data_IF_408782394092
#
_entry.id   IF_408782394092
#
_cell.length_a   1.000
_cell.length_b   1.000
_cell.length_c   1.000
_cell.angle_alpha   90.00
_cell.angle_beta   90.00
_cell.angle_gamma   90.00
#
_symmetry.space_group_name_H-M   'P 1'
#
loop_
_entity.id
_entity.type
_entity.pdbx_description
1 polymer ?
#
# COMPACT_ATOMS: atom_id res chain seq x y z
N UNK A 1 -29.36 55.48 15.97
CA UNK A 1 -28.44 55.47 14.63
C UNK A 1 -26.70 55.57 14.81
N UNK A 2 -26.61 54.55 14.94
CA UNK A 2 -27.34 52.99 13.87
C UNK A 2 -26.03 51.64 14.62
N UNK A 3 -27.04 50.74 15.13
CA UNK A 3 -26.40 49.70 15.18
C UNK A 3 -26.20 49.22 13.92
N UNK A 4 -25.23 48.66 13.84
CA UNK A 4 -24.23 47.55 12.42
C UNK A 4 -23.51 46.60 13.06
N UNK A 5 -23.95 45.59 13.56
CA UNK A 5 -23.30 44.16 13.50
C UNK A 5 -22.34 44.04 13.37
N UNK A 6 -21.75 43.28 14.72
CA UNK A 6 -20.97 42.21 15.27
C UNK A 6 -21.62 41.23 14.64
N UNK A 7 -21.90 40.40 13.63
CA UNK A 7 -22.09 39.27 13.42
C UNK A 7 -20.87 38.82 13.02
N UNK A 8 -19.59 38.68 13.64
CA UNK A 8 -18.57 37.30 12.94
C UNK A 8 -18.53 36.19 14.10
N UNK A 9 -20.09 35.49 13.39
CA UNK A 9 -19.43 34.21 14.10
C UNK A 9 -18.43 33.68 12.93
N UNK A 10 -17.81 33.83 13.32
CA UNK A 10 -16.94 32.72 12.27
C UNK A 10 -17.32 31.23 12.73
N UNK A 11 -18.17 30.80 11.50
CA UNK A 11 -18.33 29.39 10.97
C UNK A 11 -17.06 28.63 11.39
N UNK A 12 -16.91 27.77 12.64
CA UNK A 12 -15.61 26.93 12.33
C UNK A 12 -15.96 26.40 11.20
N UNK A 13 -14.92 26.12 10.65
CA UNK A 13 -14.88 25.27 9.59
C UNK A 13 -14.79 24.07 10.51
N UNK A 14 -15.91 22.85 10.25
CA UNK A 14 -16.00 21.67 10.58
C UNK A 14 -15.42 21.21 9.31
N UNK A 15 -14.64 20.16 9.38
CA UNK A 15 -14.39 19.35 8.47
C UNK A 15 -14.86 17.85 8.78
N UNK A 16 -15.69 17.13 8.21
CA UNK A 16 -15.92 15.61 8.52
C UNK A 16 -15.48 14.36 7.11
N UNK A 17 -14.51 13.97 8.13
CA UNK A 17 -14.31 12.50 7.57
C UNK A 17 -15.61 11.63 7.45
N UNK A 18 -15.56 10.83 6.20
CA UNK A 18 -16.48 9.38 6.56
C UNK A 18 -15.54 8.46 5.17
N UNK A 19 -14.97 7.39 5.74
CA UNK A 19 -14.30 6.73 4.89
C UNK A 19 -14.12 5.16 5.60
N UNK A 20 -14.41 4.44 4.67
CA UNK A 20 -13.85 2.59 4.95
C UNK A 20 -12.07 2.37 5.29
N UNK A 21 -12.23 1.90 5.51
CA UNK A 21 -10.46 1.56 5.68
C UNK A 21 -10.32 -0.22 6.05
N UNK A 22 -8.89 -0.43 5.66
CA UNK A 22 -8.62 -1.61 6.03
C UNK A 22 -8.74 -2.34 4.30
N UNK A 23 -7.55 -3.42 4.58
CA UNK A 23 -7.12 -4.76 3.30
C UNK A 23 -7.84 -5.36 3.69
N UNK A 24 -8.50 -5.47 2.23
CA UNK A 24 -9.53 -6.97 2.38
C UNK A 24 -8.68 -8.03 1.99
N UNK A 25 -8.24 -8.98 3.15
CA UNK A 25 -7.08 -10.12 2.97
C UNK A 25 -7.90 -11.56 2.99
N UNK A 26 -9.47 -11.14 2.94
CA UNK A 26 -10.16 -12.52 2.38
C UNK A 26 -11.29 -13.26 3.13
N UNK A 27 -11.31 -13.95 3.01
CA UNK A 27 -12.56 -14.70 3.51
C UNK A 27 -11.65 -16.30 4.58
N UNK A 28 -12.46 -16.42 5.36
CA UNK A 28 -11.85 -17.90 6.45
C UNK A 28 -12.87 -18.52 6.17
N UNK A 29 -12.85 -20.20 5.85
CA UNK A 29 -13.80 -20.90 6.33
C UNK A 29 -13.28 -21.87 6.77
N UNK A 30 -14.37 -21.89 7.77
CA UNK A 30 -14.08 -23.41 8.46
C UNK A 30 -14.41 -24.63 7.59
N UNK A 31 -13.93 -25.58 8.21
CA UNK A 31 -13.94 -26.90 7.07
C UNK A 31 -15.12 -27.92 7.57
N UNK A 32 -16.24 -27.66 8.45
CA UNK A 32 -17.18 -28.12 9.08
C UNK A 32 -18.79 -27.43 8.73
N UNK A 33 -18.59 -26.19 8.88
CA UNK A 33 -19.84 -25.12 8.60
C UNK A 33 -20.00 -24.45 7.51
N UNK A 34 -20.42 -24.09 6.52
CA UNK A 34 -20.79 -23.52 5.23
C UNK A 34 -21.71 -21.82 6.18
N UNK A 35 -21.91 -21.87 7.10
CA UNK A 35 -22.46 -20.68 7.82
C UNK A 35 -21.54 -20.09 8.35
N UNK A 36 -20.43 -20.01 8.78
CA UNK A 36 -19.92 -19.44 9.66
C UNK A 36 -18.65 -18.73 8.37
N UNK A 37 -18.77 -18.16 7.58
CA UNK A 37 -17.81 -17.57 6.56
C UNK A 37 -17.69 -16.30 7.48
N UNK A 38 -16.09 -16.14 8.07
CA UNK A 38 -15.25 -15.05 8.25
C UNK A 38 -14.72 -14.47 7.01
N UNK A 39 -14.41 -13.18 7.83
CA UNK A 39 -13.65 -12.79 6.81
C UNK A 39 -12.63 -11.67 7.42
N UNK A 40 -11.76 -11.81 6.79
CA UNK A 40 -10.47 -10.48 7.32
C UNK A 40 -10.31 -8.91 6.54
N UNK A 41 -10.50 -8.39 7.64
CA UNK A 41 -10.03 -6.62 6.93
C UNK A 41 -9.52 -5.80 7.79
N UNK A 42 -8.40 -5.14 7.55
CA UNK A 42 -7.65 -4.42 8.39
C UNK A 42 -6.14 -3.77 8.17
N UNK A 43 -5.61 -4.13 9.03
CA UNK A 43 -3.70 -3.95 8.66
C UNK A 43 -3.12 -4.69 9.57
N UNK A 44 -1.71 -4.61 9.37
CA UNK A 44 -0.94 -5.33 10.33
C UNK A 44 -1.38 -5.01 12.08
N UNK A 45 -1.72 -3.55 12.05
CA UNK A 45 -1.64 -3.60 13.45
C UNK A 45 -3.08 -3.62 14.34
N UNK A 46 -3.86 -3.99 12.92
CA UNK A 46 -5.35 -4.12 13.76
C UNK A 46 -6.33 -4.91 12.62
N UNK A 47 -6.54 -6.46 13.28
CA UNK A 47 -7.40 -7.17 12.46
C UNK A 47 -8.47 -7.37 12.59
N UNK A 48 -9.78 -7.20 11.62
CA UNK A 48 -11.04 -7.22 12.18
C UNK A 48 -11.95 -8.49 11.55
N UNK A 49 -12.16 -9.23 12.23
CA UNK A 49 -12.94 -10.59 11.45
C UNK A 49 -14.54 -10.19 11.65
N UNK A 50 -14.96 -10.03 10.42
CA UNK A 50 -16.61 -9.68 10.09
C UNK A 50 -16.74 -10.81 9.49
N UNK A 51 -18.25 -11.47 10.39
CA UNK A 51 -19.31 -12.33 9.66
C UNK A 51 -19.80 -11.84 8.32
N UNK A 52 -20.28 -12.82 7.51
CA UNK A 52 -20.58 -12.11 6.20
C UNK A 52 -21.87 -11.32 6.35
N UNK A 53 -22.63 -11.03 7.18
CA UNK A 53 -23.40 -10.04 7.25
C UNK A 53 -22.56 -8.57 7.48
N UNK A 54 -21.91 -8.65 8.36
CA UNK A 54 -20.83 -7.46 8.71
C UNK A 54 -19.92 -6.55 7.33
N UNK A 55 -19.13 -7.86 6.78
CA UNK A 55 -18.59 -7.89 5.67
C UNK A 55 -19.52 -7.32 4.70
N UNK A 56 -20.55 -7.60 3.96
CA UNK A 56 -21.62 -6.95 2.93
C UNK A 56 -22.00 -5.28 3.59
N UNK A 57 -22.71 -5.40 4.91
CA UNK A 57 -22.59 -3.82 5.28
C UNK A 57 -20.80 -2.75 5.45
N UNK A 58 -19.96 -3.44 5.72
CA UNK A 58 -18.52 -2.90 5.79
C UNK A 58 -18.48 -2.11 3.67
N UNK A 59 -18.52 -3.43 2.89
CA UNK A 59 -18.52 -2.91 1.59
C UNK A 59 -18.91 -1.84 0.89
N UNK A 60 -20.29 -1.57 1.78
CA UNK A 60 -21.12 -0.32 1.18
C UNK A 60 -20.56 1.29 1.67
N UNK A 61 -19.12 1.20 2.99
CA UNK A 61 -18.65 2.33 3.19
C UNK A 61 -17.89 2.75 1.96
N UNK A 62 -17.28 1.83 0.67
CA UNK A 62 -16.35 2.12 -0.22
C UNK A 62 -17.47 2.85 -1.77
N UNK A 63 -19.17 2.43 -1.20
CA UNK A 63 -20.02 3.94 -2.17
C UNK A 63 -20.61 4.73 -1.74
N UNK A 64 -20.11 5.32 -0.05
CA UNK A 64 -20.49 6.42 0.08
C UNK A 64 -19.68 7.44 0.72
N UNK A 65 -20.08 8.29 0.78
CA UNK A 65 -19.15 9.65 0.95
C UNK A 65 -19.44 10.50 2.98
N UNK A 66 -20.40 9.88 3.09
CA UNK A 66 -21.50 10.61 4.19
C UNK A 66 -21.79 9.02 5.15
N UNK A 67 -22.32 9.44 6.17
CA UNK A 67 -22.99 8.34 6.97
C UNK A 67 -24.28 7.95 6.80
N UNK A 68 -25.13 9.42 6.18
CA UNK A 68 -26.06 9.30 6.01
C UNK A 68 -26.04 8.00 4.52
N UNK A 69 -25.48 8.38 3.49
CA UNK A 69 -25.19 7.98 2.16
C UNK A 69 -25.38 6.22 2.70
N UNK A 70 -23.89 5.99 3.31
CA UNK A 70 -23.92 4.91 3.51
C UNK A 70 -25.12 4.36 4.25
N UNK A 71 -25.66 4.69 5.26
CA UNK A 71 -27.29 4.18 5.93
C UNK A 71 -28.21 3.98 4.65
N UNK A 72 -28.91 4.76 3.59
CA UNK A 72 -29.40 4.79 2.61
C UNK A 72 -28.67 3.74 1.74
N UNK A 73 -27.80 3.33 1.30
CA UNK A 73 -27.56 1.96 0.89
C UNK A 73 -27.62 0.90 1.71
N UNK A 74 -27.28 0.65 2.94
CA UNK A 74 -27.14 -0.22 3.32
C UNK A 74 -28.76 -1.10 3.17
N UNK A 75 -29.47 0.25 3.87
CA UNK A 75 -31.37 -0.34 4.11
C UNK A 75 -31.64 -0.14 2.80
N UNK A 76 -31.37 0.03 2.04
CA UNK A 76 -32.34 0.20 0.49
C UNK A 76 -31.88 -1.16 -0.17
N UNK A 77 -30.63 -1.59 0.77
CA UNK A 77 -29.92 -3.20 -0.01
C UNK A 77 -30.30 -4.42 1.25
N UNK A 78 -31.11 -4.21 2.08
CA UNK A 78 -31.79 -5.08 3.06
C UNK A 78 -30.26 -5.24 4.03
N UNK A 79 -29.68 -5.18 4.08
CA UNK A 79 -28.78 -5.03 5.03
C UNK A 79 -28.47 -4.73 6.30
N UNK A 80 -29.42 -3.88 6.64
CA UNK A 80 -29.57 -3.26 7.95
C UNK A 80 -30.90 -2.83 8.03
N UNK A 81 -31.75 -2.73 8.77
CA UNK A 81 -33.11 -2.77 9.22
C UNK A 81 -33.21 -1.29 9.40
N UNK A 82 -33.12 -0.81 10.56
CA UNK A 82 -33.14 0.93 10.72
C UNK A 82 -31.57 1.67 10.66
N UNK A 83 -32.02 2.73 11.95
CA UNK A 83 -30.96 3.67 11.98
C UNK A 83 -30.34 3.43 13.52
N UNK A 84 -30.77 2.64 14.19
CA UNK A 84 -30.07 1.90 15.55
C UNK A 84 -29.44 0.90 15.03
N UNK A 85 -29.25 0.51 14.12
CA UNK A 85 -28.47 -0.64 13.67
C UNK A 85 -27.51 -0.38 12.73
N UNK A 86 -27.53 0.92 11.78
CA UNK A 86 -26.68 1.48 11.45
C UNK A 86 -25.34 2.23 12.21
N UNK A 87 -25.57 2.80 13.55
CA UNK A 87 -25.19 3.59 14.85
C UNK A 87 -24.43 2.12 15.28
N UNK A 88 -25.18 1.00 15.60
CA UNK A 88 -24.37 0.06 15.96
C UNK A 88 -23.02 -0.54 14.84
N UNK A 89 -23.64 -0.65 13.63
CA UNK A 89 -21.96 -0.89 12.79
C UNK A 89 -21.48 0.11 12.58
N UNK A 90 -21.57 1.53 12.60
CA UNK A 90 -20.87 2.73 12.49
C UNK A 90 -19.48 2.77 13.88
N UNK A 91 -20.45 2.18 15.29
CA UNK A 91 -19.34 1.96 16.28
C UNK A 91 -18.76 0.72 16.34
N UNK A 92 -19.14 0.04 15.55
CA UNK A 92 -18.05 -1.62 15.57
C UNK A 92 -17.21 -1.55 14.69
N UNK A 93 -17.30 -0.45 13.47
CA UNK A 93 -16.40 -0.36 12.52
C UNK A 93 -15.51 0.42 13.04
N UNK A 94 -15.60 1.71 14.05
CA UNK A 94 -14.55 2.38 13.91
C UNK A 94 -13.65 1.89 15.22
N UNK A 95 -14.45 1.12 16.13
CA UNK A 95 -13.48 0.71 17.51
C UNK A 95 -12.34 -0.59 16.57
N UNK A 96 -12.62 -0.99 15.55
CA UNK A 96 -12.05 -2.44 14.57
C UNK A 96 -11.54 -1.28 13.71
N UNK A 97 -11.05 0.00 14.12
CA UNK A 97 -10.24 0.73 12.90
C UNK A 97 -10.38 0.65 11.29
N UNK A 98 -11.71 -0.01 11.11
CA UNK A 98 -12.07 0.12 9.55
C UNK A 98 -12.78 1.08 8.86
N UNK A 99 -13.53 2.04 9.94
CA UNK A 99 -14.28 3.41 9.59
C UNK A 99 -13.62 4.25 10.45
N UNK A 100 -13.40 5.70 9.18
CA UNK A 100 -13.35 6.78 10.13
C UNK A 100 -14.67 7.20 9.73
N UNK A 101 -15.26 8.04 10.63
CA UNK A 101 -16.46 9.21 10.85
C UNK A 101 -15.57 10.00 11.94
N UNK A 102 -15.18 10.79 11.34
CA UNK A 102 -14.79 11.71 12.07
C UNK A 102 -15.08 13.51 12.20
N UNK A 103 -15.54 14.19 12.47
CA UNK A 103 -15.52 15.65 12.68
C UNK A 103 -14.22 16.24 13.49
N UNK A 104 -13.90 17.04 12.83
CA UNK A 104 -12.42 18.00 13.11
C UNK A 104 -12.98 19.17 13.00
N UNK A 105 -11.68 20.16 13.72
CA UNK A 105 -11.78 21.68 13.39
C UNK A 105 -10.54 22.07 12.85
N UNK A 106 -9.69 21.01 12.26
CA UNK A 106 -8.22 22.07 12.04
C UNK A 106 -7.49 20.33 11.11
N UNK A 107 -7.20 20.83 10.19
CA UNK A 107 -6.34 19.55 9.21
C UNK A 107 -5.11 18.95 9.46
N UNK A 108 -4.46 19.52 10.63
CA UNK A 108 -3.97 19.04 11.96
C UNK A 108 -4.02 18.22 12.69
N UNK A 109 -5.65 17.40 12.61
CA UNK A 109 -6.13 16.66 13.79
C UNK A 109 -5.22 15.81 13.71
N UNK A 110 -4.61 15.12 14.94
CA UNK A 110 -3.69 13.38 15.03
C UNK A 110 -4.61 12.42 14.54
N UNK A 111 -5.64 12.35 13.94
CA UNK A 111 -6.40 11.13 13.65
C UNK A 111 -5.99 11.18 11.91
N UNK A 112 -5.54 11.85 11.40
CA UNK A 112 -5.37 11.85 9.85
C UNK A 112 -3.58 11.05 9.87
N UNK A 113 -2.84 11.17 11.10
CA UNK A 113 -1.34 10.72 11.12
C UNK A 113 -1.49 9.12 11.44
N UNK A 114 -2.68 8.49 11.66
CA UNK A 114 -2.75 7.18 12.46
C UNK A 114 -2.99 6.06 11.22
N UNK A 115 -3.30 7.00 9.92
CA UNK A 115 -3.77 5.65 8.74
C UNK A 115 -2.73 6.31 7.42
N UNK A 116 -2.54 5.39 7.03
CA UNK A 116 -1.69 5.64 5.35
C UNK A 116 -2.43 5.41 4.24
N UNK A 117 -2.16 5.85 3.10
CA UNK A 117 -2.60 5.56 1.79
C UNK A 117 -1.96 4.87 0.87
N UNK A 118 -2.16 4.09 0.39
CA UNK A 118 -1.66 2.89 -0.63
C UNK A 118 -2.32 3.06 -1.64
N UNK A 119 -1.77 3.61 -3.06
CA UNK A 119 -2.06 2.92 -4.49
C UNK A 119 -2.10 1.55 -5.05
N UNK A 120 -3.53 1.81 -5.34
CA UNK A 120 -3.09 0.31 -5.96
C UNK A 120 -3.57 0.54 -7.43
N UNK A 121 -3.19 -0.75 -8.29
CA UNK A 121 -3.51 -0.36 -9.76
C UNK A 121 -2.04 0.31 -10.57
N UNK A 122 -2.00 -0.03 -11.72
CA UNK A 122 -1.31 0.35 -12.18
C UNK A 122 -1.53 1.24 -13.91
N UNK A 123 -0.43 2.16 -13.81
CA UNK A 123 -0.01 3.14 -15.27
C UNK A 123 -0.02 2.19 -16.32
N UNK A 124 -0.66 2.32 -17.47
CA UNK A 124 -0.37 1.81 -19.17
C UNK A 124 -0.02 2.87 -19.82
N UNK A 125 0.27 3.99 -19.21
CA UNK A 125 0.94 5.02 -19.40
C UNK A 125 -0.23 6.13 -20.53
N UNK A 126 0.47 7.33 -21.15
CA UNK A 126 -0.13 8.35 -21.47
C UNK A 126 -0.61 8.09 -22.70
N UNK A 127 -2.08 8.25 -23.17
CA UNK A 127 -2.57 8.36 -24.22
C UNK A 127 -2.60 9.53 -25.16
N UNK A 128 -1.33 9.95 -25.72
CA UNK A 128 -0.85 11.03 -26.43
C UNK A 128 -2.06 11.83 -27.33
N UNK A 129 -3.04 11.38 -27.96
CA UNK A 129 -4.13 11.94 -28.76
C UNK A 129 -5.05 12.60 -27.68
N UNK A 130 -5.34 11.83 -26.37
CA UNK A 130 -6.51 12.06 -25.50
C UNK A 130 -6.13 13.25 -24.17
N UNK A 131 -4.36 12.79 -24.03
CA UNK A 131 -4.24 13.80 -23.14
C UNK A 131 -4.76 13.17 -22.23
N UNK A 132 -4.52 11.73 -21.71
CA UNK A 132 -5.19 11.22 -20.66
C UNK A 132 -4.22 9.80 -20.28
N UNK A 133 -4.09 9.54 -19.22
CA UNK A 133 -3.59 8.32 -18.26
C UNK A 133 -4.66 7.39 -18.32
N UNK A 134 -4.10 5.84 -18.60
CA UNK A 134 -4.95 4.75 -18.48
C UNK A 134 -4.59 4.24 -17.15
N UNK A 135 -5.39 4.15 -15.96
CA UNK A 135 -4.56 3.36 -14.95
C UNK A 135 -5.64 2.00 -15.01
N UNK A 136 -5.07 0.81 -14.79
CA UNK A 136 -6.10 -0.65 -14.68
C UNK A 136 -5.93 -0.55 -13.36
N UNK A 137 -7.00 -1.30 -12.12
CA UNK A 137 -7.44 -1.12 -10.92
C UNK A 137 -7.44 -2.55 -10.26
N UNK A 138 -7.29 -3.00 -9.50
CA UNK A 138 -7.43 -4.40 -9.19
C UNK A 138 -9.01 -5.14 -8.35
N UNK A 139 -9.82 -3.84 -8.81
CA UNK A 139 -11.08 -4.24 -9.04
C UNK A 139 -11.39 -3.96 -11.02
N UNK A 140 -10.88 -5.11 -11.54
CA UNK A 140 -11.41 -5.06 -13.38
C UNK A 140 -12.02 -4.43 -13.83
N UNK A 141 -11.54 -3.38 -14.77
CA UNK A 141 -12.75 -2.51 -15.93
C UNK A 141 -11.46 -2.77 -17.29
N UNK A 142 -12.55 -3.18 -17.67
CA UNK A 142 -12.35 -3.36 -19.35
C UNK A 142 -11.25 -2.96 -20.38
N UNK A 143 -11.42 -1.08 -19.71
CA UNK A 143 -10.69 0.15 -20.69
C UNK A 143 -10.03 0.20 -19.44
N UNK A 144 -9.76 -0.01 -18.17
CA UNK A 144 -8.63 1.29 -17.51
C UNK A 144 -9.78 2.24 -17.19
N UNK A 145 -9.41 3.04 -16.10
CA UNK A 145 -9.66 4.82 -15.58
C UNK A 145 -8.99 5.61 -16.35
N UNK A 146 -9.33 6.17 -17.30
CA UNK A 146 -9.01 7.08 -18.26
C UNK A 146 -8.88 8.70 -17.21
N UNK A 147 -7.45 9.12 -16.87
CA UNK A 147 -7.41 9.91 -15.77
C UNK A 147 -6.81 10.89 -16.35
N UNK A 148 -6.92 12.04 -16.17
CA UNK A 148 -6.53 13.46 -16.28
C UNK A 148 -5.11 13.69 -15.87
N UNK A 149 -4.43 14.85 -16.18
CA UNK A 149 -3.36 14.95 -15.54
C UNK A 149 -3.49 15.22 -13.75
N UNK A 150 -4.27 15.68 -13.41
CA UNK A 150 -3.83 15.88 -12.12
C UNK A 150 -4.79 14.96 -11.32
N UNK A 151 -5.74 13.77 -11.42
CA UNK A 151 -6.04 12.90 -11.03
C UNK A 151 -4.60 12.01 -11.14
N UNK A 152 -3.72 11.38 -12.38
CA UNK A 152 -2.94 10.83 -12.36
C UNK A 152 -2.17 11.24 -11.10
N UNK A 153 -1.76 12.43 -11.17
CA UNK A 153 -0.69 12.76 -10.31
C UNK A 153 -0.99 12.69 -8.91
N UNK A 154 -2.71 12.81 -8.30
CA UNK A 154 -3.09 12.81 -6.83
C UNK A 154 -2.90 11.29 -6.83
N UNK A 155 -3.53 10.23 -7.51
CA UNK A 155 -3.19 8.88 -7.47
C UNK A 155 -2.20 8.42 -7.19
N UNK A 156 -0.54 8.91 -8.23
CA UNK A 156 0.53 8.31 -7.66
C UNK A 156 1.32 8.49 -6.64
N UNK A 157 0.66 9.57 -6.38
CA UNK A 157 1.23 10.37 -4.97
C UNK A 157 1.08 9.26 -3.86
N UNK A 158 0.01 9.12 -3.57
CA UNK A 158 -0.18 7.72 -2.38
C UNK A 158 0.50 6.85 -2.49
N UNK A 159 1.90 6.76 -2.90
CA UNK A 159 2.74 5.50 -2.62
C UNK A 159 2.94 4.63 -0.92
N UNK A 160 1.83 4.56 -0.47
CA UNK A 160 1.92 3.66 0.45
C UNK A 160 2.91 4.46 1.76
N UNK A 161 3.40 5.46 1.42
CA UNK A 161 4.50 6.18 2.14
C UNK A 161 4.03 6.85 2.84
N UNK A 162 3.08 7.30 3.17
CA UNK A 162 2.66 8.53 3.45
C UNK A 162 1.48 8.32 4.58
N UNK A 163 1.54 8.82 5.89
CA UNK A 163 0.29 9.02 6.47
C UNK A 163 -0.91 9.94 5.42
N UNK A 164 -2.31 10.36 6.31
CA UNK A 164 -3.21 10.60 5.13
C UNK A 164 -2.52 12.46 5.29
N UNK A 165 -2.14 12.45 6.69
CA UNK A 165 -1.78 14.16 6.91
C UNK A 165 -0.56 14.48 5.85
N UNK A 166 0.32 13.42 5.48
CA UNK A 166 1.56 13.51 4.80
C UNK A 166 0.96 13.92 3.46
N UNK A 167 0.07 12.65 2.96
CA UNK A 167 0.12 13.57 1.76
C UNK A 167 -1.06 14.00 1.22
N UNK A 168 -1.65 14.89 2.34
CA UNK A 168 -2.32 16.36 1.92
C UNK A 168 -1.21 17.28 2.04
N UNK A 169 -0.53 17.28 3.24
CA UNK A 169 0.46 17.71 2.76
C UNK A 169 1.40 17.89 1.01
N UNK A 170 1.33 16.64 0.80
CA UNK A 170 2.17 16.87 -0.68
C UNK A 170 1.28 17.47 -1.73
N UNK A 171 -0.23 17.37 -1.28
CA UNK A 171 -1.07 17.60 -2.56
C UNK A 171 -0.71 19.70 -2.47
N UNK A 172 -0.95 19.99 -1.39
CA UNK A 172 -0.58 21.31 -0.73
C UNK A 172 0.65 21.74 -1.79
N UNK A 173 1.83 21.02 -1.77
CA UNK A 173 3.07 21.37 -2.22
C UNK A 173 2.74 21.09 -3.74
N UNK A 174 2.49 19.71 -4.18
CA UNK A 174 2.17 19.64 -5.64
C UNK A 174 1.59 21.05 -5.99
N UNK A 175 0.27 21.27 -5.72
CA UNK A 175 -0.81 21.96 -6.30
C UNK A 175 -0.49 23.57 -5.82
N UNK A 176 0.43 24.08 -4.91
CA UNK A 176 0.85 25.24 -4.46
C UNK A 176 -0.29 25.81 -3.69
N UNK A 177 -1.12 25.49 -3.12
CA UNK A 177 -2.23 25.29 -2.62
C UNK A 177 -2.12 25.32 -1.29
N UNK A 178 -3.24 25.97 -0.03
CA UNK A 178 -3.43 25.99 1.46
C UNK A 178 -3.44 24.34 1.42
N UNK A 179 -3.33 23.93 2.94
CA UNK A 179 -3.82 22.72 3.20
C UNK A 179 -5.04 22.44 3.71
N UNK A 180 -6.13 23.31 3.49
CA UNK A 180 -7.92 23.58 3.27
C UNK A 180 -7.96 23.24 2.18
N UNK A 181 -7.62 23.77 1.23
CA UNK A 181 -7.25 23.62 -0.37
C UNK A 181 -7.19 22.16 -0.97
N UNK A 182 -6.13 21.74 -0.22
CA UNK A 182 -5.70 20.69 -0.03
C UNK A 182 -6.00 19.64 0.16
N UNK A 183 -7.19 19.81 1.09
CA UNK A 183 -7.95 18.62 1.88
C UNK A 183 -9.27 18.57 1.33
N UNK A 184 -9.50 19.92 0.78
CA UNK A 184 -10.95 19.81 -0.56
C UNK A 184 -10.72 18.92 -1.62
N UNK A 185 -9.40 18.87 -1.75
CA UNK A 185 -8.74 18.15 -3.20
C UNK A 185 -9.08 17.15 -2.75
N UNK A 186 -8.44 16.37 -1.42
CA UNK A 186 -8.23 15.08 -1.08
C UNK A 186 -9.64 14.40 -0.89
N UNK A 187 -10.58 15.01 -0.16
CA UNK A 187 -12.03 14.57 -0.05
C UNK A 187 -12.76 14.52 -1.31
N UNK A 188 -12.57 15.67 -1.80
CA UNK A 188 -13.33 15.19 -3.74
C UNK A 188 -12.80 14.07 -4.17
N UNK A 189 -11.57 13.69 -4.41
CA UNK A 189 -11.02 12.53 -5.08
C UNK A 189 -11.33 11.36 -4.72
N UNK A 190 -11.36 11.01 -3.25
CA UNK A 190 -11.38 9.95 -2.01
C UNK A 190 -12.49 8.59 -2.50
N UNK A 191 -14.04 9.13 -2.43
CA UNK A 191 -14.85 8.60 -3.31
C UNK A 191 -14.66 7.92 -4.41
N UNK A 192 -13.56 8.52 -5.36
CA UNK A 192 -13.42 8.45 -7.29
C UNK A 192 -12.83 7.18 -7.02
N UNK A 193 -11.16 6.95 -6.16
CA UNK A 193 -10.23 6.57 -6.00
C UNK A 193 -10.72 5.20 -5.19
N UNK A 194 -11.66 5.27 -4.46
CA UNK A 194 -11.28 4.28 -3.09
C UNK A 194 -12.38 3.01 -3.79
N UNK A 195 -13.87 3.90 -4.38
CA UNK A 195 -14.42 2.93 -5.09
C UNK A 195 -13.83 2.13 -6.37
N UNK A 196 -13.05 2.87 -6.92
CA UNK A 196 -12.32 2.31 -8.14
C UNK A 196 -11.49 0.95 -7.53
N UNK A 197 -11.11 0.90 -6.42
CA UNK A 197 -10.10 0.06 -6.11
C UNK A 197 -8.57 0.84 -6.02
N UNK A 198 -8.77 1.79 -6.84
CA UNK A 198 -7.03 2.58 -6.67
C UNK A 198 -6.52 2.92 -5.67
N UNK A 199 -6.95 3.11 -4.44
CA UNK A 199 -6.47 3.55 -3.02
C UNK A 199 -6.81 2.22 -2.13
N UNK A 200 -5.89 2.06 -1.09
CA UNK A 200 -6.07 1.54 0.06
C UNK A 200 -5.97 2.22 0.90
N UNK A 201 -6.59 2.26 2.05
CA UNK A 201 -6.56 3.10 3.30
C UNK A 201 -6.39 2.17 4.52
N UNK A 202 -5.51 2.54 5.22
CA UNK A 202 -4.86 1.17 6.52
C UNK A 202 -4.51 1.77 7.42
N UNK A 203 -4.48 1.44 8.67
CA UNK A 203 -4.64 1.75 10.18
C UNK A 203 -3.29 1.55 10.33
N UNK A 204 -2.30 2.59 10.78
CA UNK A 204 -0.83 2.77 11.08
C UNK A 204 -0.93 2.21 12.99
N UNK A 205 -1.63 3.25 13.29
CA UNK A 205 -1.84 3.53 14.43
C UNK A 205 -0.22 4.04 14.92
N UNK A 206 0.15 3.91 16.17
CA UNK A 206 1.60 4.24 16.70
C UNK A 206 2.84 3.81 15.67
N UNK A 207 2.59 2.42 14.82
CA UNK A 207 3.80 2.57 13.75
C UNK A 207 4.48 3.56 13.13
N UNK A 208 3.53 4.31 12.93
CA UNK A 208 4.48 5.71 11.66
C UNK A 208 5.56 6.43 12.51
N UNK A 209 5.07 6.31 14.16
CA UNK A 209 6.26 6.84 14.68
C UNK A 209 7.52 6.21 14.92
N UNK A 210 7.38 5.39 14.80
CA UNK A 210 8.43 4.32 14.48
C UNK A 210 9.56 4.05 13.54
N UNK A 211 9.01 4.90 12.30
CA UNK A 211 10.11 5.45 11.35
C UNK A 211 11.42 5.88 12.01
N UNK A 212 11.43 6.64 12.88
CA UNK A 212 12.65 7.23 13.25
C UNK A 212 13.70 6.32 13.89
N UNK A 213 13.22 5.22 14.45
CA UNK A 213 13.87 4.67 14.95
C UNK A 213 15.36 3.76 14.75
N UNK A 214 15.32 3.21 13.43
CA UNK A 214 16.05 2.12 12.99
C UNK A 214 16.64 2.73 11.52
N UNK A 215 17.89 2.44 11.31
CA UNK A 215 19.28 2.77 10.24
C UNK A 215 20.37 1.65 10.44
N UNK A 216 21.05 0.80 10.04
CA UNK A 216 22.11 0.71 9.72
C UNK A 216 22.99 -0.81 9.37
N UNK A 217 22.11 -1.46 8.11
CA UNK A 217 23.07 -2.50 7.47
C UNK A 217 23.48 -2.17 5.75
N UNK A 218 24.02 -1.49 5.84
CA UNK A 218 24.66 -1.36 4.12
C UNK A 218 24.88 -2.76 3.69
N UNK A 219 25.34 -3.80 3.99
CA UNK A 219 25.59 -4.90 3.39
C UNK A 219 24.63 -5.25 2.73
N UNK A 220 23.20 -4.89 2.40
CA UNK A 220 22.60 -5.38 1.38
C UNK A 220 22.45 -4.85 0.16
N UNK A 221 23.35 -3.39 0.43
CA UNK A 221 23.80 -2.48 -1.09
C UNK A 221 25.36 -2.64 -0.84
N UNK A 222 26.01 -3.33 -0.61
CA UNK A 222 27.54 -3.69 -0.46
C UNK A 222 28.11 -4.13 -1.84
N UNK A 223 28.36 -3.63 -3.01
CA UNK A 223 29.05 -3.53 -4.21
C UNK A 223 29.86 -4.72 -4.12
N UNK A 224 30.90 -4.61 -3.35
CA UNK A 224 31.95 -5.90 -2.71
C UNK A 224 31.39 -7.24 -2.97
N UNK A 225 30.08 -7.29 -2.23
CA UNK A 225 29.82 -9.20 -2.00
C UNK A 225 29.15 -9.07 -3.48
N UNK A 226 28.77 -8.36 -4.48
CA UNK A 226 28.06 -8.88 -5.76
C UNK A 226 28.75 -10.01 -6.61
N UNK A 227 28.07 -11.29 -6.77
CA UNK A 227 28.60 -11.91 -7.63
C UNK A 227 27.86 -12.14 -8.57
N UNK A 228 28.18 -12.80 -9.53
CA UNK A 228 27.70 -12.45 -11.36
C UNK A 228 26.12 -13.77 -10.85
N UNK A 229 26.20 -14.82 -9.66
CA UNK A 229 25.41 -15.81 -9.36
C UNK A 229 24.13 -14.85 -7.46
N UNK A 230 24.46 -13.99 -7.38
CA UNK A 230 23.64 -13.72 -5.92
C UNK A 230 22.70 -12.97 -6.54
N UNK A 231 21.56 -13.67 -6.09
CA UNK A 231 20.27 -13.19 -6.12
C UNK A 231 20.25 -11.26 -5.76
N UNK A 232 19.60 -11.31 -6.65
CA UNK A 232 19.47 -9.14 -6.59
C UNK A 232 17.80 -8.74 -6.54
N UNK A 233 17.37 -8.22 -6.02
CA UNK A 233 15.94 -7.71 -5.62
C UNK A 233 15.48 -6.24 -6.01
N UNK A 234 14.98 -5.74 -6.68
CA UNK A 234 14.34 -4.27 -6.67
C UNK A 234 13.73 -4.04 -5.59
N UNK A 235 14.11 -2.21 -5.11
CA UNK A 235 13.63 -1.92 -3.91
C UNK A 235 12.87 -0.54 -4.39
N UNK A 236 12.24 0.07 -4.11
CA UNK A 236 11.22 1.27 -4.05
C UNK A 236 10.04 1.30 -5.33
N UNK A 237 9.20 1.87 -5.46
CA UNK A 237 8.28 1.99 -6.53
C UNK A 237 8.55 3.13 -7.52
N UNK A 238 7.16 2.76 -8.70
CA UNK A 238 7.48 3.57 -10.08
C UNK A 238 6.29 4.88 -9.61
N UNK A 239 7.16 6.03 -9.36
CA UNK A 239 6.77 7.50 -8.65
C UNK A 239 6.01 7.90 -9.99
N UNK A 240 5.95 7.87 -11.58
CA UNK A 240 5.84 8.55 -12.72
C UNK A 240 6.56 8.64 -13.07
N UNK A 241 7.09 9.33 -14.24
CA UNK A 241 7.98 10.04 -15.69
C UNK A 241 8.09 11.30 -15.30
N UNK A 242 9.33 11.89 -15.65
CA UNK A 242 10.07 13.12 -16.03
C UNK A 242 11.04 13.42 -16.91
N UNK A 243 10.19 13.87 -18.16
CA UNK A 243 11.50 13.94 -19.49
C UNK A 243 11.21 12.46 -19.53
N UNK A 244 12.46 12.24 -19.82
CA UNK A 244 13.00 10.64 -20.46
C UNK A 244 12.96 9.64 -18.97
N UNK A 245 13.14 10.01 -18.30
CA UNK A 245 13.30 9.12 -16.62
C UNK A 245 12.29 8.86 -16.08
N UNK A 246 12.33 7.86 -15.79
CA UNK A 246 11.14 6.85 -14.72
C UNK A 246 11.82 7.28 -13.49
N UNK A 247 10.81 7.89 -12.49
CA UNK A 247 10.80 8.16 -11.25
C UNK A 247 10.44 6.86 -10.63
N UNK A 248 11.67 6.51 -9.68
CA UNK A 248 11.70 5.69 -8.29
C UNK A 248 11.11 6.16 -7.49
N UNK A 249 10.33 5.94 -6.40
CA UNK A 249 10.45 6.32 -4.85
C UNK A 249 10.59 5.27 -4.06
N UNK A 250 11.82 5.54 -3.02
CA UNK A 250 12.51 4.75 -2.15
C UNK A 250 12.39 5.85 -0.59
N UNK A 251 12.00 5.17 0.03
CA UNK A 251 11.90 6.19 1.29
C UNK A 251 11.04 7.43 1.02
N UNK A 252 11.72 8.70 1.24
CA UNK A 252 11.43 9.69 1.16
C UNK A 252 11.79 10.44 -0.12
N UNK A 253 13.12 9.70 -0.91
CA UNK A 253 13.36 10.06 -2.05
C UNK A 253 12.95 10.07 -3.56
N UNK A 254 13.05 10.46 -4.76
CA UNK A 254 12.79 10.06 -5.64
C UNK A 254 13.89 10.21 -7.02
N UNK A 255 14.07 8.79 -7.24
CA UNK A 255 15.64 8.80 -7.75
C UNK A 255 15.16 8.45 -9.57
N UNK A 256 15.82 8.79 -10.75
CA UNK A 256 15.28 8.81 -11.54
C UNK A 256 16.28 8.08 -12.56
N UNK A 257 15.81 7.20 -13.14
CA UNK A 257 16.28 6.06 -14.03
C UNK A 257 16.13 6.15 -15.39
N UNK A 258 17.12 6.14 -16.10
CA UNK A 258 17.08 6.29 -17.68
C UNK A 258 16.49 4.99 -18.01
N UNK A 259 16.35 4.60 -19.45
CA UNK A 259 15.21 3.43 -19.88
C UNK A 259 16.01 2.02 -19.24
N UNK A 260 17.55 2.22 -19.63
CA UNK A 260 18.02 1.14 -19.42
C UNK A 260 18.49 0.86 -17.78
N UNK A 261 18.31 1.42 -16.93
CA UNK A 261 18.61 1.23 -15.82
C UNK A 261 17.31 1.04 -15.05
N UNK A 262 15.99 1.55 -15.44
CA UNK A 262 14.49 1.02 -15.17
C UNK A 262 14.12 -0.62 -15.94
N UNK A 263 14.88 -0.90 -17.07
CA UNK A 263 14.50 -1.79 -17.58
C UNK A 263 15.50 -2.85 -16.71
N UNK A 264 16.36 -2.83 -16.43
CA UNK A 264 17.25 -3.62 -15.51
C UNK A 264 16.72 -3.86 -13.74
N UNK A 265 16.04 -2.73 -13.53
CA UNK A 265 15.57 -2.21 -11.89
C UNK A 265 14.23 -3.22 -12.50
N UNK A 266 13.40 -3.33 -13.37
CA UNK A 266 11.74 -3.89 -13.37
C UNK A 266 12.03 -5.53 -13.63
N UNK A 267 13.74 -5.97 -14.38
CA UNK A 267 13.93 -7.48 -13.75
C UNK A 267 14.41 -8.19 -12.75
N UNK A 268 14.99 -7.05 -12.26
CA UNK A 268 15.33 -7.60 -11.07
C UNK A 268 13.84 -7.74 -9.68
N UNK A 269 12.79 -7.58 -10.23
CA UNK A 269 11.95 -8.49 -9.69
C UNK A 269 11.27 -9.63 -9.54
N UNK A 270 12.39 -10.52 -10.43
CA UNK A 270 11.75 -11.72 -10.55
C UNK A 270 12.79 -12.56 -9.77
N UNK A 271 11.88 -14.04 -9.52
CA UNK A 271 12.53 -14.75 -8.39
C UNK A 271 14.29 -15.16 -8.12
N UNK A 272 14.62 -15.17 -9.78
CA UNK A 272 15.84 -15.76 -10.00
C UNK A 272 16.80 -14.49 -10.44
N UNK A 273 16.56 -13.08 -10.71
CA UNK A 273 17.34 -12.54 -11.12
C UNK A 273 18.83 -12.28 -10.48
N UNK A 274 19.79 -12.41 -11.59
CA UNK A 274 21.37 -12.59 -11.27
C UNK A 274 21.89 -12.04 -12.27
N UNK A 275 22.93 -11.86 -12.65
CA UNK A 275 24.00 -10.89 -13.51
C UNK A 275 23.99 -12.25 -14.23
N UNK A 276 24.26 -13.36 -14.12
CA UNK A 276 24.45 -14.04 -14.95
C UNK A 276 22.98 -14.72 -15.67
N UNK A 277 21.97 -14.36 -14.90
CA UNK A 277 20.93 -15.13 -15.47
C UNK A 277 20.12 -14.27 -16.70
N UNK A 278 20.22 -12.72 -16.14
CA UNK A 278 19.79 -11.59 -17.07
C UNK A 278 21.00 -11.35 -18.36
N UNK A 279 22.38 -11.93 -18.43
CA UNK A 279 22.98 -11.75 -19.30
C UNK A 279 22.61 -12.81 -20.12
N UNK A 280 21.96 -14.02 -19.98
CA UNK A 280 22.28 -15.54 -20.30
C UNK A 280 20.68 -15.30 -21.42
N UNK A 281 19.79 -14.45 -20.52
CA UNK A 281 18.68 -14.15 -21.21
C UNK A 281 18.17 -13.25 -22.24
N UNK A 282 19.09 -11.72 -22.20
CA UNK A 282 18.96 -11.00 -22.47
C UNK A 282 20.26 -11.00 -23.78
N UNK A 283 20.86 -11.93 -24.17
CA UNK A 283 22.33 -11.74 -24.70
C UNK A 283 22.95 -10.21 -24.24
N UNK A 284 23.03 -9.57 -23.01
CA UNK A 284 23.17 -8.18 -22.94
C UNK A 284 24.88 -8.76 -22.47
N UNK A 285 25.78 -8.06 -22.86
CA UNK A 285 26.95 -7.64 -22.18
C UNK A 285 27.41 -7.53 -20.80
N UNK A 286 28.45 -8.65 -20.26
CA UNK A 286 28.28 -8.36 -18.93
C UNK A 286 29.00 -7.71 -17.93
N UNK A 287 30.09 -6.83 -18.77
CA UNK A 287 30.51 -5.83 -18.20
C UNK A 287 30.06 -4.25 -18.00
N UNK A 288 28.70 -4.18 -19.32
CA UNK A 288 27.72 -2.94 -18.80
C UNK A 288 26.46 -3.35 -18.09
N UNK A 289 26.43 -4.94 -17.93
CA UNK A 289 25.34 -5.49 -17.15
C UNK A 289 25.60 -4.83 -15.81
N UNK A 290 27.23 -5.40 -15.50
CA UNK A 290 27.23 -5.42 -13.87
C UNK A 290 27.48 -3.55 -13.72
N UNK A 291 28.23 -2.54 -14.96
CA UNK A 291 27.97 -1.60 -14.33
C UNK A 291 26.50 -0.74 -13.91
N UNK A 292 25.40 -1.28 -14.52
CA UNK A 292 24.16 -1.17 -14.65
C UNK A 292 23.63 -1.27 -12.92
N UNK A 293 24.11 -2.70 -12.73
CA UNK A 293 23.83 -3.34 -11.54
C UNK A 293 24.37 -2.47 -10.26
N UNK A 294 25.97 -2.12 -10.52
CA UNK A 294 26.62 -1.27 -9.77
C UNK A 294 25.96 -0.07 -9.72
N UNK A 295 25.43 0.54 -10.91
CA UNK A 295 24.83 1.88 -10.68
C UNK A 295 23.28 1.75 -9.78
N UNK A 296 22.57 1.06 -9.91
CA UNK A 296 21.42 0.55 -9.17
C UNK A 296 21.94 0.55 -7.85
N UNK A 297 22.42 0.11 -7.33
CA UNK A 297 22.91 -0.75 -5.56
C UNK A 297 23.75 0.69 -5.56
N UNK A 298 24.20 1.59 -5.66
CA UNK A 298 24.54 3.06 -5.17
C UNK A 298 23.32 3.90 -5.46
N UNK A 299 22.69 4.27 -5.88
CA UNK A 299 21.35 4.35 -5.60
C UNK A 299 20.13 3.83 -5.01
N UNK A 300 20.92 2.46 -4.05
CA UNK A 300 19.82 1.93 -2.85
C UNK A 300 18.59 1.01 -3.83
N UNK A 301 18.58 1.33 -5.15
CA UNK A 301 17.27 0.66 -5.69
C UNK A 301 17.41 -0.67 -6.46
N UNK A 302 18.59 -1.42 -6.22
CA UNK A 302 18.55 -2.80 -6.10
C UNK A 302 19.23 -3.39 -4.72
N UNK A 303 18.67 -4.49 -4.33
CA UNK A 303 19.60 -4.93 -3.42
C UNK A 303 19.80 -6.34 -3.18
N UNK A 304 21.24 -6.75 -3.11
CA UNK A 304 21.57 -8.44 -2.76
C UNK A 304 20.57 -8.62 -2.09
N UNK A 305 20.35 -10.35 -2.08
CA UNK A 305 19.35 -10.94 -1.42
C UNK A 305 20.18 -12.29 -1.46
N UNK A 306 20.81 -12.20 0.10
CA UNK A 306 22.04 -13.12 0.01
C UNK A 306 21.26 -14.08 0.99
N UNK A 307 21.35 -15.78 0.78
CA UNK A 307 20.64 -16.22 1.45
C UNK A 307 20.86 -16.93 2.94
N UNK A 308 21.98 -16.28 3.52
CA UNK A 308 23.00 -16.71 4.70
C UNK A 308 22.98 -14.81 5.86
N UNK A 309 21.39 -14.40 5.55
CA UNK A 309 21.67 -13.21 6.31
C UNK A 309 20.96 -13.66 7.43
N UNK A 310 21.08 -13.74 8.87
CA UNK A 310 20.67 -13.10 9.96
C UNK A 310 19.53 -11.93 9.87
N UNK A 311 18.31 -11.89 9.65
CA UNK A 311 17.51 -10.79 10.09
C UNK A 311 17.23 -10.77 11.29
N UNK A 312 18.36 -9.79 11.79
CA UNK A 312 18.46 -8.88 13.01
C UNK A 312 17.38 -8.29 12.74
N UNK A 313 17.29 -7.52 14.30
CA UNK A 313 16.41 -6.33 14.75
C UNK A 313 16.70 -4.77 13.50
N UNK A 314 17.70 -4.67 13.15
CA UNK A 314 18.10 -4.04 12.42
C UNK A 314 18.00 -4.04 10.67
N UNK A 315 16.88 -4.97 10.22
CA UNK A 315 16.48 -5.02 8.47
C UNK A 315 16.36 -3.63 8.36
N UNK A 316 17.01 -2.50 7.21
CA UNK A 316 16.22 -1.55 7.08
C UNK A 316 15.17 -1.58 5.84
N UNK A 317 14.61 -2.64 5.76
CA UNK A 317 14.02 -3.71 4.70
C UNK A 317 12.44 -3.66 5.06
N UNK A 318 11.56 -2.72 4.86
CA UNK A 318 10.00 -2.74 4.88
C UNK A 318 9.47 -3.46 3.55
N UNK A 319 8.41 -3.85 3.68
CA UNK A 319 7.38 -4.99 2.75
C UNK A 319 6.03 -3.64 1.99
N UNK A 320 5.86 -3.35 1.31
CA UNK A 320 4.66 -2.32 0.92
C UNK A 320 3.61 -3.43 0.41
N UNK A 321 2.76 -3.77 1.00
CA UNK A 321 1.82 -5.21 0.44
C UNK A 321 0.85 -3.77 -1.17
N UNK A 322 0.42 -5.37 -1.93
CA UNK A 322 -0.04 -4.66 -3.09
C UNK A 322 -1.60 -5.15 -2.85
N UNK A 323 -2.65 -5.19 -3.72
CA UNK A 323 -3.76 -5.67 -4.23
C UNK A 323 -4.95 -5.98 -2.62
N UNK A 324 -5.57 -7.03 -2.85
CA UNK A 324 -6.50 -7.66 -2.22
C UNK A 324 -6.91 -9.28 -2.24
N UNK A 325 -6.73 -10.03 -0.98
CA UNK A 325 -7.26 -10.93 -0.92
C UNK A 325 -8.65 -11.73 -0.98
N UNK A 326 -9.05 -12.70 -2.35
CA UNK A 326 -10.34 -12.90 -1.96
C UNK A 326 -10.37 -14.27 -2.15
N UNK A 327 -10.58 -14.90 -1.03
CA UNK A 327 -11.17 -16.15 -0.68
C UNK A 327 -10.15 -17.20 -1.04
N UNK A 328 -10.17 -18.26 0.26
CA UNK A 328 -9.80 -19.52 0.15
C UNK A 328 -9.82 -20.80 -1.05
N UNK A 329 -9.14 -21.47 -1.46
CA UNK A 329 -9.16 -22.60 -2.50
C UNK A 329 -8.80 -23.65 -1.47
N UNK A 330 -10.14 -24.58 -1.08
CA UNK A 330 -9.76 -25.74 -0.33
C UNK A 330 -7.97 -26.47 -0.22
N UNK A 331 -7.64 -27.09 0.56
CA UNK A 331 -6.22 -27.42 0.85
C UNK A 331 -5.60 -26.65 0.62
N UNK A 332 -5.08 -25.09 1.95
CA UNK A 332 -3.76 -24.07 2.55
C UNK A 332 -3.86 -23.28 0.89
N UNK A 333 -4.70 -23.03 0.11
CA UNK A 333 -4.35 -22.47 -0.97
C UNK A 333 -4.93 -21.06 -0.62
N UNK A 334 -4.54 -19.46 -0.64
CA UNK A 334 -5.11 -18.20 -1.12
C UNK A 334 -5.47 -17.84 -2.29
N UNK A 335 -6.12 -17.09 -2.67
CA UNK A 335 -6.13 -16.40 -4.11
C UNK A 335 -5.85 -14.50 -3.73
N UNK A 336 -5.02 -13.74 -4.66
CA UNK A 336 -4.68 -12.77 -4.10
C UNK A 336 -4.64 -12.19 -5.44
N UNK A 337 -5.29 -10.97 -5.63
CA UNK A 337 -5.51 -10.49 -6.95
C UNK A 337 -3.93 -9.17 -6.74
N UNK A 338 -3.79 -9.55 -8.02
CA UNK A 338 -2.26 -9.01 -8.89
C UNK A 338 -2.94 -7.45 -9.17
N UNK A 339 -2.28 -6.61 -9.32
CA UNK A 339 -2.80 -4.99 -8.88
C UNK A 339 -2.06 -4.61 -10.51
N UNK A 340 -1.98 -5.50 -11.38
CA UNK A 340 -1.10 -5.41 -12.78
C UNK A 340 -2.76 -5.62 -13.71
N UNK A 341 -3.04 -6.73 -13.50
CA UNK A 341 -4.00 -7.72 -14.04
C UNK A 341 -5.43 -7.69 -13.68
N UNK A 342 -5.53 -7.28 -12.58
CA UNK A 342 -6.48 -7.63 -11.49
C UNK A 342 -6.79 -9.46 -11.55
N UNK A 343 -6.10 -9.79 -12.38
CA UNK A 343 -5.98 -11.18 -12.26
C UNK A 343 -5.80 -12.33 -10.48
N UNK A 344 -7.14 -13.28 -9.95
CA UNK A 344 -7.10 -14.05 -9.25
C UNK A 344 -5.79 -14.56 -9.03
N UNK A 345 -4.55 -14.66 -8.28
CA UNK A 345 -3.47 -15.67 -8.38
C UNK A 345 -3.53 -16.50 -7.17
N UNK A 346 -3.73 -17.87 -7.20
CA UNK A 346 -2.87 -18.30 -5.81
C UNK A 346 -2.15 -18.18 -5.28
N UNK A 347 -1.52 -18.35 -4.19
CA UNK A 347 -0.68 -18.19 -3.23
C UNK A 347 -0.77 -19.00 -2.10
N UNK A 348 0.81 -19.70 -1.49
CA UNK A 348 0.25 -20.35 -0.24
C UNK A 348 -0.11 -19.85 0.90
N UNK A 349 -0.33 -21.00 1.86
CA UNK A 349 -0.34 -20.09 3.22
C UNK A 349 0.59 -19.38 4.16
N UNK A 350 1.99 -19.90 3.45
CA UNK A 350 3.21 -18.96 4.01
C UNK A 350 3.03 -17.88 3.52
N UNK A 351 3.11 -17.55 1.95
CA UNK A 351 3.13 -16.18 0.89
C UNK A 351 1.64 -15.31 1.77
N UNK A 352 0.77 -15.59 2.04
CA UNK A 352 0.00 -14.88 2.70
C UNK A 352 0.21 -14.34 3.59
N UNK A 353 0.65 -15.35 4.78
CA UNK A 353 1.39 -14.56 6.22
C UNK A 353 2.30 -13.70 6.07
N UNK A 354 3.15 -13.99 5.32
CA UNK A 354 4.00 -12.86 4.49
C UNK A 354 3.56 -11.53 4.43
N UNK A 355 2.00 -11.50 3.75
CA UNK A 355 1.29 -10.98 2.96
C UNK A 355 0.64 -9.99 4.25
N UNK A 356 -0.14 -10.77 4.83
CA UNK A 356 -0.90 -10.02 5.91
C UNK A 356 -0.19 -8.83 6.53
N UNK A 357 1.07 -9.60 7.19
CA UNK A 357 2.05 -8.82 7.79
C UNK A 357 2.69 -8.08 7.69
N UNK A 358 2.49 -7.49 6.00
CA UNK A 358 2.77 -6.50 5.33
C UNK A 358 2.66 -5.20 5.65
N UNK A 359 3.58 -4.51 5.96
CA UNK A 359 3.05 -3.04 6.19
C UNK A 359 4.11 -2.14 5.94
N UNK A 360 4.60 -1.15 5.33
CA UNK A 360 5.28 -0.09 5.15
C UNK A 360 6.17 0.08 6.48
N UNK A 361 5.26 0.24 7.87
CA UNK A 361 6.12 0.87 9.17
C UNK A 361 6.34 -0.19 9.52
N UNK A 362 6.39 -1.44 9.44
CA UNK A 362 6.89 -2.76 9.70
C UNK A 362 7.99 -3.58 9.56
N UNK A 363 8.96 -3.24 10.05
CA UNK A 363 10.15 -3.73 9.72
C UNK A 363 10.30 -5.27 9.08
N UNK A 364 11.32 -5.70 8.30
CA UNK A 364 11.15 -7.22 8.07
C UNK A 364 11.87 -8.37 8.98
N UNK A 365 11.79 -7.56 10.12
CA UNK A 365 12.49 -8.52 11.58
C UNK A 365 10.92 -8.97 12.45
N UNK A 366 9.98 -7.65 12.52
CA UNK A 366 8.50 -7.86 12.87
C UNK A 366 7.67 -8.47 12.15
N UNK A 367 7.86 -8.40 10.60
CA UNK A 367 6.85 -9.43 10.21
C UNK A 367 7.17 -11.08 10.49
N UNK A 368 8.65 -11.17 10.43
CA UNK A 368 9.27 -12.39 10.94
C UNK A 368 8.79 -12.96 12.44
N UNK A 369 9.09 -12.25 13.36
CA UNK A 369 8.44 -12.36 14.83
C UNK A 369 7.25 -12.96 14.32
N UNK A 370 6.24 -11.90 14.19
CA UNK A 370 4.68 -11.89 13.96
C UNK A 370 4.15 -13.45 12.76
N UNK A 371 5.19 -13.81 12.00
CA UNK A 371 5.14 -15.20 11.03
C UNK A 371 5.46 -16.12 11.95
N UNK A 372 6.52 -16.04 12.86
CA UNK A 372 6.87 -17.42 13.61
C UNK A 372 5.65 -17.38 15.09
N UNK A 373 5.34 -16.67 15.66
CA UNK A 373 4.33 -16.73 16.36
C UNK A 373 2.53 -17.42 15.89
N UNK A 374 2.28 -16.77 14.67
CA UNK A 374 1.40 -16.85 14.10
C UNK A 374 1.11 -18.76 13.35
N UNK A 375 2.47 -18.84 13.37
CA UNK A 375 2.42 -19.97 12.44
C UNK A 375 2.94 -21.40 12.97
N UNK A 376 3.43 -21.43 14.68
CA UNK A 376 3.74 -21.95 15.67
C UNK A 376 5.47 -22.39 14.83
N UNK A 377 5.71 -21.50 14.56
CA UNK A 377 7.29 -22.14 13.80
C UNK A 377 8.39 -21.50 14.64
N UNK A 378 9.77 -22.03 14.35
CA UNK A 378 11.32 -21.40 14.80
C UNK A 378 11.53 -19.92 14.10
N UNK A 379 12.17 -19.49 14.43
CA UNK A 379 12.86 -18.62 13.81
C UNK A 379 13.52 -18.75 12.45
N UNK A 380 14.24 -19.48 12.93
CA UNK A 380 14.76 -20.61 11.45
C UNK A 380 14.05 -20.59 10.62
N UNK A 381 12.90 -21.35 10.80
CA UNK A 381 11.96 -21.95 9.49
C UNK A 381 11.35 -20.46 8.90
N UNK A 382 11.10 -19.22 9.76
CA UNK A 382 10.39 -17.92 9.03
C UNK A 382 11.21 -17.61 8.75
N UNK A 383 12.53 -17.49 8.95
CA UNK A 383 13.31 -16.96 7.94
C UNK A 383 13.39 -17.33 6.82
N UNK A 384 13.63 -18.77 6.87
CA UNK A 384 13.60 -19.34 5.64
C UNK A 384 12.33 -19.16 4.37
N UNK A 385 10.78 -19.10 5.51
CA UNK A 385 9.67 -18.71 4.80
C UNK A 385 10.01 -17.35 3.71
N UNK A 386 10.54 -16.61 4.59
CA UNK A 386 10.63 -14.69 4.76
C UNK A 386 11.22 -14.96 3.24
N UNK A 387 12.66 -15.73 3.17
CA UNK A 387 13.53 -15.68 2.55
C UNK A 387 13.28 -16.21 0.76
N UNK A 388 12.83 -17.09 0.96
CA UNK A 388 11.87 -18.11 -0.28
C UNK A 388 10.60 -17.00 -0.79
N UNK A 389 10.12 -16.08 0.11
CA UNK A 389 8.54 -16.08 -0.60
C UNK A 389 8.49 -14.86 -1.19
N UNK A 390 9.41 -13.45 -0.32
CA UNK A 390 9.45 -12.51 -0.56
C UNK A 390 9.71 -12.41 -2.46
N UNK A 391 10.65 -12.71 -2.97
CA UNK A 391 10.98 -13.02 -4.23
C UNK A 391 9.88 -13.48 -5.10
N UNK A 392 9.06 -14.41 -4.51
CA UNK A 392 7.85 -14.77 -5.30
C UNK A 392 6.94 -13.82 -4.97
N UNK A 393 6.49 -13.22 -4.39
CA UNK A 393 5.28 -11.92 -3.86
C UNK A 393 5.89 -10.73 -4.93
N UNK A 394 6.96 -10.75 -5.07
CA UNK A 394 7.83 -9.33 -6.15
C UNK A 394 7.50 -9.71 -7.13
N UNK A 395 7.95 -11.27 -7.71
CA UNK A 395 7.27 -11.70 -9.29
C UNK A 395 5.80 -11.74 -9.41
N UNK A 396 4.81 -12.11 -8.59
CA UNK A 396 3.27 -11.73 -8.27
C UNK A 396 3.15 -10.29 -8.47
N UNK A 397 4.21 -9.66 -8.61
CA UNK A 397 2.82 -7.82 -8.48
C UNK A 397 2.24 -7.65 -6.81
N UNK A 398 2.44 -9.27 -6.18
CA UNK A 398 1.70 -8.65 -4.95
C UNK A 398 2.33 -7.46 -3.78
N UNK A 399 3.60 -7.34 -3.96
CA UNK A 399 4.26 -6.22 -2.87
C UNK A 399 5.91 -5.50 -3.39
N UNK A 400 5.74 -4.55 -2.44
CA UNK A 400 6.94 -3.75 -3.10
C UNK A 400 8.41 -3.62 -2.01
N UNK A 401 9.33 -3.52 -2.05
CA UNK A 401 10.61 -3.97 -0.69
C UNK A 401 10.62 -2.32 -1.08
N UNK A 402 10.71 -1.63 0.30
CA UNK A 402 10.81 -0.43 0.60
C UNK A 402 12.18 -0.05 1.77
N UNK A 403 12.70 1.15 1.95
CA UNK A 403 13.97 1.11 2.80
C UNK A 403 12.63 1.87 4.06
N UNK A 404 13.30 1.32 5.44
CA UNK A 404 12.89 1.84 6.07
C UNK A 404 13.85 2.99 6.15
N UNK A 405 13.54 4.40 6.27
CA UNK A 405 14.47 5.70 6.73
C UNK A 405 14.13 6.01 8.35
N UNK A 406 15.38 6.67 8.52
CA UNK A 406 15.42 7.33 9.80
C UNK A 406 14.69 8.96 9.09
N UNK A 407 13.93 9.43 9.70
CA UNK A 407 13.33 11.15 9.64
C UNK A 407 14.37 11.45 10.22
N UNK A 408 15.26 11.98 9.59
CA UNK A 408 16.10 13.43 10.02
C UNK A 408 15.05 14.37 10.29
N UNK A 409 13.99 14.46 11.50
CA UNK A 409 12.95 15.84 11.37
C UNK A 409 14.52 16.45 12.37
N UNK A 410 14.68 17.48 11.54
CA UNK A 410 14.82 18.59 12.14
C UNK A 410 14.11 19.27 12.74
N UNK A 411 13.82 19.47 14.47
CA UNK A 411 12.79 19.86 15.22
C UNK A 411 12.62 21.75 15.04
#
# INVERSE_FOLDING_TARGET
MSELIHSETSEKLNYTLFLGCGRMMGQLTEEESEEDNMFLVGSYSNLATLSSKDFAVYMQTIHASTMGEWGDICINRGLIEDLEELEYYEDKFRNEHILIHYQFDHINDPILSEYSITKNGQSYGLIEEKQKWIINSIFPNENGFEMEKEEYDIWRSASGLYTIREFIHQISAMKECSMEEAFSVFTAYLPFFHKAGLWTIEYCGDLHRNRTEQTGNDKFFNVSELNVNSLILSVGEVFGESGDEIMIIIGDKKVPLHAYEYFIWTLCRIRNASISNIHKAFKMDINVLKSVITSLMKKRLILLWSGNWSLSSECPISIVPHGNSVGFITNDTYTAKDIITGEAQPISKALYFIWVFAQKYVSLSMTLQALSEVMEISQEEAELLIRDGIPQLLEKGLISLQIFEKDNIEE
#
